data_IF_590762643769
#
_entry.id   IF_590762643769
#
_cell.length_a   1.000
_cell.length_b   1.000
_cell.length_c   1.000
_cell.angle_alpha   90.00
_cell.angle_beta   90.00
_cell.angle_gamma   90.00
#
_symmetry.space_group_name_H-M   'P 1'
#
loop_
_entity.id
_entity.type
_entity.pdbx_description
1 polymer ?
#
# COMPACT_ATOMS: atom_id res chain seq x y z
N UNK A 1 -1.48 -10.53 -20.53
CA UNK A 1 -1.23 -9.62 -19.49
C UNK A 1 0.09 -9.30 -19.04
N UNK A 2 0.76 -8.12 -18.91
CA UNK A 2 2.05 -8.04 -18.75
C UNK A 2 2.61 -8.07 -17.19
N UNK A 3 3.41 -9.05 -17.14
CA UNK A 3 4.31 -9.11 -15.59
C UNK A 3 3.88 -7.66 -14.52
N UNK A 4 4.27 -6.73 -15.42
CA UNK A 4 4.41 -5.97 -14.05
C UNK A 4 3.23 -5.72 -14.13
N UNK A 5 2.08 -5.50 -14.25
CA UNK A 5 0.85 -5.50 -14.37
C UNK A 5 0.43 -5.54 -13.30
N UNK A 6 -0.03 -7.09 -13.12
CA UNK A 6 0.21 -8.56 -12.13
C UNK A 6 0.67 -7.64 -10.69
N UNK A 7 1.81 -7.45 -10.85
CA UNK A 7 2.82 -7.34 -9.90
C UNK A 7 2.35 -5.52 -8.97
N UNK A 8 1.57 -4.70 -9.54
CA UNK A 8 1.13 -3.57 -9.32
C UNK A 8 -0.18 -3.81 -8.79
N UNK A 9 -0.98 -4.68 -9.18
CA UNK A 9 -2.16 -5.31 -8.43
C UNK A 9 -2.38 -5.86 -7.39
N UNK A 10 -1.24 -6.95 -7.07
CA UNK A 10 -1.12 -7.63 -6.45
C UNK A 10 -0.19 -6.66 -4.37
N UNK A 11 0.53 -5.59 -5.21
CA UNK A 11 1.00 -5.13 -3.97
C UNK A 11 0.10 -3.34 -3.62
N UNK A 12 -0.74 -3.37 -4.58
CA UNK A 12 -2.23 -2.57 -4.17
C UNK A 12 -3.15 -3.43 -3.10
N UNK A 13 -3.82 -4.59 -3.70
CA UNK A 13 -4.36 -5.00 -2.93
C UNK A 13 -3.79 -5.36 -1.34
N UNK A 14 -2.30 -5.99 -1.20
CA UNK A 14 -1.75 -6.43 -0.36
C UNK A 14 -1.69 -5.27 0.65
N UNK A 15 -1.10 -3.88 0.13
CA UNK A 15 -1.70 -2.97 0.90
C UNK A 15 -2.94 -2.58 1.44
N UNK A 16 -4.24 -2.52 0.51
CA UNK A 16 -5.41 -2.03 1.36
C UNK A 16 -5.99 -3.38 2.19
N UNK A 17 -5.28 -4.31 2.03
CA UNK A 17 -5.64 -5.70 3.27
C UNK A 17 -4.97 -5.29 4.46
N UNK A 18 -3.77 -5.00 4.24
CA UNK A 18 -2.89 -4.58 5.51
C UNK A 18 -3.63 -3.19 6.60
N UNK A 19 -3.80 -2.08 5.43
CA UNK A 19 -4.62 -1.00 6.13
C UNK A 19 -6.11 -1.04 6.54
N UNK A 20 -6.52 -2.19 6.05
CA UNK A 20 -8.06 -2.71 6.60
C UNK A 20 -7.38 -3.16 8.00
N UNK A 21 -6.68 -4.48 8.02
CA UNK A 21 -6.24 -4.45 9.55
C UNK A 21 -5.87 -3.36 10.46
N UNK A 22 -4.74 -2.58 10.19
CA UNK A 22 -3.82 -1.72 10.59
C UNK A 22 -5.36 -0.54 11.31
N UNK A 23 -6.37 -0.25 10.70
CA UNK A 23 -7.20 0.70 10.84
C UNK A 23 -8.42 0.73 11.19
N UNK A 24 -8.62 -0.91 11.35
CA UNK A 24 -10.12 -1.63 11.44
C UNK A 24 -10.98 -0.54 12.35
N UNK A 25 -11.04 0.51 13.48
CA UNK A 25 -11.78 0.88 14.26
C UNK A 25 -11.55 2.26 13.95
N UNK A 26 -10.39 2.94 13.02
CA UNK A 26 -10.68 4.25 12.87
C UNK A 26 -10.96 4.01 11.30
N UNK A 27 -12.86 4.42 11.02
CA UNK A 27 -13.08 4.70 9.89
C UNK A 27 -12.38 6.04 8.73
N UNK A 28 -11.81 7.08 9.57
CA UNK A 28 -11.49 8.29 9.08
C UNK A 28 -9.99 7.96 8.32
N UNK A 29 -9.20 7.16 9.29
CA UNK A 29 -7.89 7.14 8.46
C UNK A 29 -8.19 5.86 7.45
N UNK A 30 -8.78 4.73 7.62
CA UNK A 30 -8.95 4.06 6.39
C UNK A 30 -9.30 4.80 4.91
N UNK A 31 -10.37 5.72 5.46
CA UNK A 31 -11.28 6.69 4.00
C UNK A 31 -9.66 6.90 3.38
N UNK A 32 -9.04 8.22 4.67
CA UNK A 32 -7.69 9.11 4.28
C UNK A 32 -6.58 7.97 3.04
N UNK A 33 -5.99 6.70 4.23
CA UNK A 33 -5.30 6.01 3.69
C UNK A 33 -5.95 5.68 2.43
N UNK A 34 -6.97 4.80 1.98
CA UNK A 34 -7.50 4.36 0.64
C UNK A 34 -7.40 5.70 -0.04
N UNK A 35 -7.90 7.34 -0.07
CA UNK A 35 -7.62 8.12 -0.90
C UNK A 35 -5.98 8.56 -1.32
N UNK A 36 -5.47 8.42 -0.42
CA UNK A 36 -4.15 8.54 -0.55
C UNK A 36 -3.45 7.45 -1.59
N UNK A 37 -3.78 5.97 -1.36
CA UNK A 37 -3.57 5.22 -2.31
C UNK A 37 -3.94 5.53 -3.65
N UNK A 38 -4.94 5.66 -3.98
CA UNK A 38 -5.49 5.93 -4.75
C UNK A 38 -4.75 7.22 -5.68
N UNK A 39 -4.81 7.79 -5.17
CA UNK A 39 -3.85 9.36 -5.81
C UNK A 39 -2.92 8.95 -6.31
N UNK A 40 -1.74 8.61 -5.13
CA UNK A 40 -0.48 7.93 -5.76
C UNK A 40 -0.05 7.17 -6.93
N UNK A 41 -1.16 5.97 -6.94
CA UNK A 41 -1.37 5.32 -8.25
C UNK A 41 -1.70 5.99 -9.41
N UNK A 42 -2.85 6.50 -9.53
CA UNK A 42 -3.41 7.63 -10.28
C UNK A 42 -2.48 8.79 -10.93
N UNK A 43 -1.65 9.29 -10.25
CA UNK A 43 -0.38 10.00 -10.79
C UNK A 43 0.69 9.17 -11.24
N UNK A 44 0.75 7.82 -11.09
CA UNK A 44 1.81 7.10 -11.74
C UNK A 44 1.34 6.46 -12.52
N UNK A 45 -0.32 6.41 -13.11
CA UNK A 45 -0.58 5.85 -14.16
C UNK A 45 0.19 5.92 -15.35
N UNK A 46 0.29 7.11 -15.82
CA UNK A 46 1.15 7.58 -17.02
C UNK A 46 2.59 7.27 -17.22
N UNK A 47 3.02 6.84 -15.90
CA UNK A 47 4.27 6.33 -15.88
C UNK A 47 4.60 5.25 -17.14
N UNK A 48 5.62 5.08 -17.94
CA UNK A 48 6.03 3.95 -18.97
C UNK A 48 7.16 3.37 -18.47
N UNK A 49 7.71 3.85 -17.61
CA UNK A 49 9.48 3.44 -17.15
C UNK A 49 9.59 2.17 -16.35
N UNK A 50 10.27 1.12 -16.84
CA UNK A 50 9.52 -0.38 -15.91
C UNK A 50 10.48 -0.08 -14.63
N UNK A 51 11.85 0.55 -14.68
CA UNK A 51 12.64 1.02 -13.33
C UNK A 51 11.57 1.85 -12.49
N UNK A 52 11.13 3.11 -12.75
CA UNK A 52 10.36 3.26 -11.96
C UNK A 52 8.98 2.56 -11.48
N UNK A 53 8.36 2.05 -12.40
CA UNK A 53 7.37 1.10 -11.61
C UNK A 53 8.24 -0.06 -10.33
N UNK A 54 9.13 -0.53 -10.69
CA UNK A 54 9.55 -1.33 -9.49
C UNK A 54 10.01 -1.19 -8.43
N UNK A 55 10.55 0.80 -8.81
CA UNK A 55 11.04 1.52 -7.42
C UNK A 55 9.65 1.73 -6.45
N UNK A 56 8.39 2.33 -7.12
CA UNK A 56 7.23 2.20 -6.62
C UNK A 56 6.71 0.94 -6.11
N UNK A 57 6.53 0.00 -6.59
CA UNK A 57 6.60 -1.24 -6.03
C UNK A 57 6.92 -1.35 -4.62
N UNK A 58 8.61 -1.37 -4.83
CA UNK A 58 9.17 -1.91 -3.51
C UNK A 58 8.69 -0.57 -2.26
N UNK A 59 8.88 0.23 -2.41
CA UNK A 59 8.22 1.32 -1.29
C UNK A 59 7.02 1.44 -1.01
N UNK A 60 6.12 0.55 -1.94
CA UNK A 60 4.86 -0.01 -1.59
C UNK A 60 5.01 -0.99 -0.61
N UNK A 61 5.62 -1.71 -0.92
CA UNK A 61 6.32 -3.10 0.20
C UNK A 61 7.13 -2.88 1.48
N UNK A 62 7.48 -2.30 1.19
CA UNK A 62 8.39 -1.13 2.56
C UNK A 62 7.33 -0.49 3.37
N UNK A 63 6.54 0.32 2.84
CA UNK A 63 5.20 0.81 4.06
C UNK A 63 4.44 0.06 4.16
N UNK A 64 3.86 -1.34 3.30
CA UNK A 64 3.48 -2.31 3.77
C UNK A 64 4.01 -3.21 5.01
N UNK A 65 5.05 -3.13 4.71
CA UNK A 65 6.33 -4.01 5.94
C UNK A 65 5.98 -3.29 7.37
N UNK A 66 6.10 -1.85 7.03
CA UNK A 66 6.27 -0.88 8.46
C UNK A 66 4.75 -0.54 8.65
N UNK A 67 4.01 -0.51 8.16
CA UNK A 67 2.34 -1.05 8.71
C UNK A 67 2.18 -1.83 8.83
N UNK A 68 2.69 -3.01 9.13
CA UNK A 68 2.64 -4.45 9.89
C UNK A 68 3.27 -4.31 11.08
N UNK A 69 4.51 -4.46 11.06
CA UNK A 69 5.52 -4.32 11.97
C UNK A 69 4.82 -2.82 13.23
N UNK A 70 4.41 -2.11 12.76
CA UNK A 70 4.05 -0.93 14.20
C UNK A 70 2.83 -1.31 14.42
N UNK A 71 2.03 -2.52 13.87
CA UNK A 71 0.32 -2.83 14.53
C UNK A 71 1.18 -4.16 15.36
N UNK A 72 1.96 -4.68 14.70
CA UNK A 72 2.69 -5.65 16.00
C UNK A 72 2.84 -5.24 17.16
N UNK A 73 3.73 -4.12 16.79
CA UNK A 73 3.72 -3.68 18.82
C UNK A 73 2.81 -2.97 19.11
N UNK A 74 2.25 -1.93 18.46
CA UNK A 74 0.84 -1.22 19.14
C UNK A 74 -0.04 -2.17 19.75
N UNK A 75 0.07 -3.63 19.06
CA UNK A 75 -1.10 -4.80 20.26
C UNK A 75 -0.09 -4.82 21.45
N UNK A 76 0.96 -4.92 22.20
CA UNK A 76 1.75 -5.06 23.33
C UNK A 76 1.82 -3.82 23.67
N UNK A 77 1.24 -3.40 24.69
CA UNK A 77 1.24 -2.54 25.55
C UNK A 77 -0.34 -2.62 26.64
N UNK A 78 -0.46 -3.45 27.36
CA UNK A 78 -1.17 -3.63 28.45
C UNK A 78 -0.70 -3.67 29.84
#
# INVERSE_FOLDING_TARGET
MSATKLNVLQIFKKLHRTSHGVFRNDSHALSAVRMKINEEFRKNSGCKDAEEIQKLIKLAEEVETELRTSVVQAKIIK
#
